data_IF_934607456029
#
_entry.id   IF_934607456029
#
_cell.length_a   1.000
_cell.length_b   1.000
_cell.length_c   1.000
_cell.angle_alpha   90.00
_cell.angle_beta   90.00
_cell.angle_gamma   90.00
#
_symmetry.space_group_name_H-M   'P 1'
#
loop_
_entity.id
_entity.type
_entity.pdbx_description
1 polymer ?
#
# COMPACT_ATOMS: atom_id res chain seq x y z
N UNK A 1 -5.51 3.78 -0.64
CA UNK A 1 -4.75 4.91 -0.38
C UNK A 1 -5.73 6.43 -1.02
N UNK A 2 -6.77 5.92 -2.09
CA UNK A 2 -7.90 6.67 -2.33
C UNK A 2 -8.76 6.79 -1.55
N UNK A 3 -9.04 5.98 -0.85
CA UNK A 3 -10.31 5.52 0.01
C UNK A 3 -11.58 5.09 -0.89
N UNK A 4 -11.76 4.52 -1.83
CA UNK A 4 -12.52 4.69 -2.18
C UNK A 4 -13.12 2.89 -1.87
N UNK A 5 -13.94 2.46 -2.53
CA UNK A 5 -14.78 1.34 -1.76
C UNK A 5 -13.81 0.12 -2.72
N UNK A 6 -14.02 -1.47 -2.25
CA UNK A 6 -13.28 -2.33 -3.35
C UNK A 6 -13.69 -2.32 -4.37
N UNK A 7 -13.73 -2.71 -5.40
CA UNK A 7 -14.04 -3.09 -6.87
C UNK A 7 -13.72 -1.64 -7.45
N UNK A 8 -13.81 -0.51 -6.97
CA UNK A 8 -13.34 0.60 -8.02
C UNK A 8 -11.61 0.93 -8.15
N UNK A 9 -11.75 1.30 -9.98
CA UNK A 9 -10.45 1.65 -10.17
C UNK A 9 -10.34 2.80 -11.27
N UNK A 10 -9.81 3.57 -11.65
CA UNK A 10 -9.04 4.63 -12.58
C UNK A 10 -8.40 4.17 -13.64
N UNK A 11 -8.47 3.72 -14.56
CA UNK A 11 -7.80 3.45 -15.65
C UNK A 11 -7.49 5.17 -16.72
N UNK A 12 -6.14 6.10 -16.71
CA UNK A 12 -5.81 6.98 -17.30
C UNK A 12 -5.36 6.94 -18.65
N UNK A 13 -6.39 7.32 -20.11
CA UNK A 13 -5.30 7.28 -21.13
C UNK A 13 -5.42 8.42 -21.86
N UNK A 14 -4.35 8.66 -22.66
CA UNK A 14 -3.93 9.83 -23.24
C UNK A 14 -4.89 9.55 -24.71
N UNK A 15 -5.12 10.83 -24.86
CA UNK A 15 -5.85 11.23 -25.95
C UNK A 15 -5.17 10.46 -27.29
N UNK A 16 -4.20 10.85 -27.60
CA UNK A 16 -3.70 10.15 -28.95
C UNK A 16 -3.32 8.40 -29.10
N UNK A 17 -3.55 8.13 -27.27
CA UNK A 17 -3.81 6.66 -26.98
C UNK A 17 -4.73 6.14 -27.36
N UNK A 18 -6.09 6.74 -27.46
CA UNK A 18 -7.33 5.56 -27.34
C UNK A 18 -7.70 5.17 -28.75
N UNK A 19 -7.42 5.13 -29.41
CA UNK A 19 -7.56 4.46 -30.90
C UNK A 19 -6.45 3.43 -31.27
N UNK A 20 -5.54 3.63 -30.59
CA UNK A 20 -4.33 2.21 -30.30
C UNK A 20 -4.60 1.09 -29.87
N UNK A 21 -5.80 1.35 -28.09
CA UNK A 21 -5.76 0.87 -27.63
C UNK A 21 -6.89 -0.33 -28.17
N UNK A 22 -7.20 -1.62 -27.95
CA UNK A 22 -7.86 -2.63 -28.06
C UNK A 22 -8.99 -2.51 -27.14
N UNK A 23 -10.52 -2.54 -27.30
CA UNK A 23 -11.49 -2.44 -26.23
C UNK A 23 -11.15 -3.94 -25.68
N UNK A 24 -11.70 -4.28 -24.43
CA UNK A 24 -11.49 -6.13 -23.83
C UNK A 24 -12.93 -6.55 -24.78
N UNK A 25 -13.90 -6.02 -24.63
CA UNK A 25 -15.13 -6.10 -25.01
C UNK A 25 -16.13 -5.63 -26.78
N UNK A 26 -16.59 -6.24 -27.32
CA UNK A 26 -16.85 -5.52 -28.39
C UNK A 26 -18.15 -4.50 -27.59
N UNK A 27 -17.48 -3.36 -28.49
CA UNK A 27 -17.85 -1.87 -27.99
C UNK A 27 -18.66 -1.66 -29.21
N UNK A 28 -20.43 -0.76 -28.48
CA UNK A 28 -21.01 -0.24 -29.72
C UNK A 28 -20.80 0.82 -30.37
N UNK A 29 -19.24 1.66 -29.92
CA UNK A 29 -19.09 2.94 -30.39
C UNK A 29 -18.50 2.42 -31.81
N UNK A 30 -18.37 3.25 -33.02
CA UNK A 30 -17.71 3.33 -33.78
C UNK A 30 -16.26 3.91 -33.89
N UNK A 31 -16.55 4.81 -33.10
CA UNK A 31 -15.17 6.12 -32.95
C UNK A 31 -14.73 5.30 -32.12
N UNK A 32 -13.15 5.19 -33.03
CA UNK A 32 -11.97 4.21 -32.57
C UNK A 32 -11.37 5.53 -31.23
N UNK A 33 -11.70 6.83 -31.11
CA UNK A 33 -11.37 7.58 -30.36
C UNK A 33 -12.44 7.89 -29.34
N UNK A 34 -13.30 7.45 -29.16
CA UNK A 34 -14.20 7.44 -27.83
C UNK A 34 -13.57 6.54 -26.99
N UNK A 35 -13.17 7.09 -25.77
CA UNK A 35 -12.94 6.44 -24.49
C UNK A 35 -13.58 5.75 -24.30
N UNK A 36 -15.05 5.93 -24.30
CA UNK A 36 -15.97 5.00 -23.73
C UNK A 36 -15.87 3.32 -23.87
N UNK A 37 -15.48 3.17 -25.35
CA UNK A 37 -15.39 1.88 -25.96
C UNK A 37 -14.25 1.13 -24.63
N UNK A 38 -13.73 1.52 -24.11
CA UNK A 38 -12.50 1.01 -23.38
C UNK A 38 -13.19 0.79 -21.89
N UNK A 39 -14.35 1.06 -21.57
CA UNK A 39 -15.08 1.27 -20.10
C UNK A 39 -16.43 0.16 -20.31
N UNK A 40 -16.15 -0.38 -21.32
CA UNK A 40 -17.39 -1.27 -21.55
C UNK A 40 -17.11 -2.80 -21.00
N UNK A 41 -17.47 -3.41 -19.65
CA UNK A 41 -17.23 -4.24 -19.06
C UNK A 41 -18.90 -5.24 -18.70
N UNK A 42 -19.65 -5.00 -19.26
CA UNK A 42 -20.98 -5.32 -18.61
C UNK A 42 -21.57 -4.48 -17.28
N UNK A 43 -22.56 -4.80 -16.62
CA UNK A 43 -23.53 -4.86 -15.13
C UNK A 43 -22.22 -4.51 -14.34
N UNK A 44 -21.96 -3.34 -13.85
CA UNK A 44 -20.96 -2.84 -12.52
C UNK A 44 -21.95 -2.16 -11.10
N UNK A 45 -21.51 -2.24 -10.42
CA UNK A 45 -22.12 -1.32 -8.95
C UNK A 45 -22.17 -0.21 -9.11
N UNK A 46 -22.81 0.18 -9.87
CA UNK A 46 -22.70 1.87 -10.12
C UNK A 46 -22.53 2.77 -8.70
N UNK A 47 -22.59 2.68 -7.22
CA UNK A 47 -22.16 2.87 -6.30
C UNK A 47 -20.71 3.34 -5.56
N UNK A 48 -20.00 1.97 -6.66
CA UNK A 48 -18.45 2.74 -6.35
C UNK A 48 -18.21 3.69 -7.52
N UNK A 49 -18.49 4.17 -8.49
CA UNK A 49 -18.02 4.94 -9.11
C UNK A 49 -18.80 6.06 -8.56
N UNK A 50 -19.70 6.09 -7.74
CA UNK A 50 -20.35 7.69 -7.29
C UNK A 50 -19.30 7.79 -6.20
N UNK A 51 -18.64 6.54 -5.59
CA UNK A 51 -17.82 6.54 -3.99
C UNK A 51 -16.41 7.33 -4.43
N UNK A 52 -15.75 7.68 -5.89
CA UNK A 52 -14.87 8.08 -6.63
C UNK A 52 -14.50 9.32 -6.08
N UNK A 53 -15.76 10.30 -6.42
CA UNK A 53 -16.03 11.25 -6.10
C UNK A 53 -15.71 11.84 -4.86
N UNK A 54 -16.76 11.22 -3.51
CA UNK A 54 -16.27 11.04 -2.38
C UNK A 54 -15.07 11.30 -1.68
N UNK A 55 -14.53 10.14 -2.56
CA UNK A 55 -12.69 9.77 -2.22
C UNK A 55 -11.89 10.97 -2.54
N UNK A 56 -11.98 11.55 -3.72
CA UNK A 56 -11.18 12.59 -4.13
C UNK A 56 -11.87 13.73 -3.01
N UNK A 57 -12.82 14.29 -2.80
CA UNK A 57 -13.45 15.09 -1.93
C UNK A 57 -12.73 15.15 -0.82
N UNK A 58 -12.68 13.57 -0.37
CA UNK A 58 -12.16 13.58 1.19
C UNK A 58 -10.35 13.86 1.08
N UNK A 59 -9.84 13.28 -0.03
CA UNK A 59 -8.43 14.04 -0.59
C UNK A 59 -7.86 15.12 -0.27
N UNK A 60 -9.04 16.10 -1.36
CA UNK A 60 -9.12 17.55 -1.40
C UNK A 60 -8.78 17.79 -0.01
N UNK A 61 -10.13 17.65 0.77
CA UNK A 61 -10.04 18.24 2.02
C UNK A 61 -9.10 17.83 3.40
N UNK A 62 -8.31 16.59 3.05
CA UNK A 62 -7.05 16.73 3.90
C UNK A 62 -6.24 17.49 3.13
N UNK A 63 -5.82 17.33 1.98
CA UNK A 63 -4.73 17.69 1.46
C UNK A 63 -3.73 16.79 0.94
N UNK A 64 -3.31 16.30 -0.19
CA UNK A 64 -1.99 15.77 -0.84
C UNK A 64 -0.93 15.41 -0.13
N UNK A 65 -0.81 17.27 0.02
CA UNK A 65 0.91 17.38 0.50
C UNK A 65 1.25 17.14 1.84
N UNK A 66 -0.06 17.15 3.17
CA UNK A 66 -0.35 17.09 4.17
C UNK A 66 -0.15 15.39 4.25
N UNK A 67 -1.19 14.46 3.78
CA UNK A 67 -1.05 13.51 3.26
C UNK A 67 0.18 12.22 2.90
N UNK A 68 0.68 13.13 2.31
CA UNK A 68 2.39 12.54 1.81
C UNK A 68 3.20 12.66 3.08
N UNK A 69 3.29 13.74 3.67
CA UNK A 69 4.15 14.58 4.82
C UNK A 69 3.65 13.02 6.24
N UNK A 70 2.50 13.14 6.53
CA UNK A 70 1.80 11.99 7.44
C UNK A 70 2.39 10.78 7.11
N UNK A 71 2.39 10.47 5.87
CA UNK A 71 2.70 9.18 5.75
C UNK A 71 4.18 8.35 5.67
N UNK A 72 4.99 9.65 5.52
CA UNK A 72 6.23 9.35 5.00
C UNK A 72 6.96 9.86 6.84
N UNK A 73 6.16 10.31 7.73
CA UNK A 73 6.57 11.08 9.26
C UNK A 73 5.94 9.16 9.67
N UNK A 74 4.99 9.02 9.62
CA UNK A 74 4.56 7.32 10.18
C UNK A 74 5.92 6.20 9.81
N UNK A 75 5.66 5.78 8.23
CA UNK A 75 7.05 5.58 7.74
C UNK A 75 8.42 5.36 8.61
N UNK A 76 8.61 6.49 8.73
CA UNK A 76 9.77 6.55 9.31
C UNK A 76 10.25 6.56 10.77
N UNK A 77 8.79 6.62 11.54
CA UNK A 77 8.81 6.48 12.87
C UNK A 77 8.98 4.94 13.73
N UNK A 78 8.69 4.02 12.43
CA UNK A 78 8.91 2.88 13.25
C UNK A 78 10.00 2.00 12.69
N UNK A 79 10.39 2.88 11.77
CA UNK A 79 11.74 2.42 10.47
C UNK A 79 12.86 2.35 11.33
N UNK A 80 12.77 3.87 11.71
CA UNK A 80 14.31 4.68 12.43
C UNK A 80 14.45 3.91 14.02
N UNK A 81 13.61 3.56 14.91
CA UNK A 81 13.70 2.66 16.03
C UNK A 81 14.48 1.43 15.66
N UNK A 82 13.70 0.84 14.80
CA UNK A 82 14.24 -0.80 14.34
C UNK A 82 15.76 -0.66 13.84
N UNK A 83 16.13 0.48 12.88
CA UNK A 83 17.48 0.26 12.17
C UNK A 83 18.63 0.21 12.76
N UNK A 84 19.71 -0.65 12.42
CA UNK A 84 20.68 -0.98 13.08
C UNK A 84 20.56 -2.11 14.49
N UNK A 85 19.59 -2.54 15.03
CA UNK A 85 18.99 -3.43 15.76
C UNK A 85 19.60 -4.86 15.25
N UNK A 86 19.90 -5.51 15.97
CA UNK A 86 20.77 -7.00 16.11
C UNK A 86 18.87 -7.87 15.36
N UNK A 87 19.91 -8.77 14.21
CA UNK A 87 18.71 -9.72 13.58
C UNK A 87 17.83 -9.03 13.03
N UNK A 88 17.04 -7.31 12.76
CA UNK A 88 16.14 -6.75 12.59
C UNK A 88 17.26 -6.04 10.54
N UNK A 89 16.37 -6.24 9.58
CA UNK A 89 16.61 -5.79 8.55
C UNK A 89 15.42 -4.93 7.78
N UNK A 90 15.91 -3.86 7.10
CA UNK A 90 15.15 -2.70 6.71
C UNK A 90 15.15 -2.22 5.92
N UNK A 91 14.43 -3.05 4.99
CA UNK A 91 14.33 -3.26 3.33
C UNK A 91 14.24 -1.88 2.43
N UNK A 92 13.75 -1.22 3.26
CA UNK A 92 12.90 0.55 2.62
C UNK A 92 14.60 1.37 3.12
N UNK A 93 14.66 2.02 1.46
CA UNK A 93 15.76 2.69 1.92
C UNK A 93 15.45 3.95 2.32
N UNK A 94 16.91 4.65 3.42
CA UNK A 94 16.56 5.89 4.12
C UNK A 94 16.50 7.08 3.39
N UNK A 95 16.67 7.07 2.23
CA UNK A 95 16.82 8.05 1.11
C UNK A 95 14.83 8.38 1.11
N UNK A 96 15.06 9.66 0.94
CA UNK A 96 13.23 9.79 1.00
C UNK A 96 12.81 10.29 -0.02
N UNK A 97 13.89 10.00 -1.43
CA UNK A 97 13.30 10.68 -2.57
C UNK A 97 12.63 8.95 -3.34
N UNK A 98 13.23 8.01 -2.04
CA UNK A 98 13.42 6.39 -2.79
C UNK A 98 12.38 5.72 -1.69
N UNK A 99 11.38 6.49 -0.74
CA UNK A 99 10.72 5.80 -0.01
C UNK A 99 9.41 6.68 0.21
N UNK A 100 8.11 6.07 1.01
CA UNK A 100 7.24 6.46 0.80
C UNK A 100 6.52 6.39 2.45
N UNK A 101 4.95 6.09 2.33
CA UNK A 101 4.11 5.72 3.66
C UNK A 101 4.55 4.26 3.36
N UNK A 102 5.11 3.22 2.29
CA UNK A 102 4.86 1.65 2.94
C UNK A 102 6.95 1.74 3.30
N UNK A 103 6.79 0.54 3.85
CA UNK A 103 8.00 0.23 4.28
C UNK A 103 8.01 -1.62 4.56
N UNK A 104 8.78 -2.02 4.61
CA UNK A 104 9.61 -3.08 4.31
C UNK A 104 10.27 -3.96 5.77
N UNK A 105 10.32 -4.91 6.69
CA UNK A 105 10.96 -4.92 7.86
C UNK A 105 11.47 -6.53 7.87
N UNK A 106 12.33 -7.36 7.90
CA UNK A 106 12.69 -8.58 7.97
C UNK A 106 13.24 -9.05 9.07
N UNK A 107 13.26 -10.04 9.77
CA UNK A 107 13.73 -10.53 10.56
C UNK A 107 15.01 -11.96 9.80
N UNK A 108 16.58 -11.95 10.42
CA UNK A 108 17.11 -12.65 10.20
C UNK A 108 16.99 -14.29 10.20
N UNK A 109 16.39 -14.58 11.47
CA UNK A 109 16.39 -15.93 12.26
C UNK A 109 15.18 -16.47 11.59
N UNK A 110 13.87 -15.96 11.19
CA UNK A 110 12.74 -16.07 10.94
C UNK A 110 12.29 -15.78 9.66
N UNK A 111 11.41 -16.64 8.71
CA UNK A 111 11.22 -16.52 7.50
C UNK A 111 10.08 -15.36 7.55
N UNK A 112 9.57 -14.48 6.36
CA UNK A 112 8.50 -13.64 6.17
C UNK A 112 7.05 -13.71 6.61
N UNK A 113 6.89 -15.23 6.07
CA UNK A 113 5.13 -16.02 6.38
C UNK A 113 5.54 -16.29 7.85
N UNK A 114 6.61 -16.98 8.47
CA UNK A 114 6.95 -17.31 9.93
C UNK A 114 6.55 -15.74 10.62
N UNK A 115 7.29 -14.56 10.41
CA UNK A 115 7.28 -13.61 10.78
C UNK A 115 5.49 -12.87 11.18
N UNK A 116 5.07 -13.29 9.67
CA UNK A 116 3.53 -12.46 9.50
C UNK A 116 2.89 -13.32 10.48
N UNK A 117 2.58 -14.12 10.34
CA UNK A 117 2.21 -15.31 11.32
C UNK A 117 2.11 -14.46 12.64
N UNK A 118 3.11 -14.45 13.25
CA UNK A 118 3.48 -14.93 14.87
C UNK A 118 3.23 -12.88 15.19
N UNK A 119 3.68 -12.46 14.29
CA UNK A 119 2.65 -10.78 14.37
C UNK A 119 1.06 -11.16 14.57
N UNK A 120 0.86 -11.14 14.01
CA UNK A 120 -0.95 -11.58 14.00
C UNK A 120 -1.42 -12.31 14.97
N UNK A 121 -0.94 -13.66 15.53
CA UNK A 121 -1.15 -14.66 16.68
C UNK A 121 -0.98 -14.18 17.82
N UNK A 122 0.59 -13.87 18.18
CA UNK A 122 0.65 -13.13 19.74
C UNK A 122 0.40 -11.65 19.64
N UNK A 123 0.43 -10.94 18.70
CA UNK A 123 0.24 -9.30 18.83
C UNK A 123 -0.78 -8.46 18.26
N UNK A 124 -1.86 -9.47 17.61
CA UNK A 124 -2.57 -9.05 16.53
C UNK A 124 -2.29 -8.17 15.69
N UNK A 125 -0.72 -7.68 15.11
CA UNK A 125 -0.76 -7.18 14.33
C UNK A 125 -0.65 -7.90 13.33
N UNK A 126 -1.70 -7.28 12.14
CA UNK A 126 -1.81 -7.94 10.56
C UNK A 126 -0.96 -7.25 9.92
N UNK A 127 0.28 -8.07 8.64
CA UNK A 127 0.81 -7.43 7.88
C UNK A 127 0.82 -8.62 6.60
N UNK A 128 2.09 -7.75 5.69
CA UNK A 128 2.09 -9.11 4.55
C UNK A 128 3.32 -9.36 4.27
N UNK A 129 3.52 -10.83 4.12
CA UNK A 129 4.86 -11.40 4.02
C UNK A 129 4.91 -11.28 2.68
N UNK A 130 6.24 -10.58 2.17
CA UNK A 130 7.11 -10.38 1.01
C UNK A 130 8.16 -11.73 1.26
N UNK A 131 8.52 -12.41 0.23
CA UNK A 131 9.60 -13.22 0.18
C UNK A 131 9.83 -13.17 -1.21
N UNK A 132 10.42 -12.29 -2.42
CA UNK A 132 10.50 -12.79 -3.61
C UNK A 132 11.37 -11.13 -4.05
N UNK A 133 12.21 -10.96 -5.16
CA UNK A 133 12.64 -9.94 -5.83
C UNK A 133 13.72 -9.23 -5.21
N UNK A 134 14.59 -10.39 -4.15
CA UNK A 134 15.65 -9.44 -3.63
C UNK A 134 14.73 -9.03 -2.24
N UNK A 135 13.80 -8.69 -1.58
CA UNK A 135 12.83 -8.48 -0.17
C UNK A 135 12.74 -9.56 0.30
N UNK A 136 12.87 -9.76 1.70
CA UNK A 136 12.71 -10.51 2.56
C UNK A 136 12.27 -9.90 3.97
N UNK A 137 10.40 -10.03 4.08
CA UNK A 137 10.29 -9.32 5.47
C UNK A 137 9.02 -9.05 5.11
N UNK A 138 7.90 -8.60 5.90
CA UNK A 138 6.72 -8.22 6.25
C UNK A 138 7.03 -7.06 5.74
N UNK A 139 5.51 -6.43 4.67
CA UNK A 139 5.28 -4.96 4.12
C UNK A 139 4.35 -4.67 5.43
N UNK A 140 4.94 -2.86 6.38
CA UNK A 140 4.44 -2.49 6.32
C UNK A 140 3.70 -1.19 6.05
N UNK A 141 1.96 -1.13 6.23
CA UNK A 141 1.36 0.45 5.73
C UNK A 141 0.54 0.73 6.46
N UNK A 142 0.93 1.93 7.23
CA UNK A 142 0.30 2.41 7.58
C UNK A 142 -0.69 3.67 7.22
N UNK A 143 -1.92 3.92 7.41
CA UNK A 143 -2.48 5.16 6.86
C UNK A 143 -2.81 6.07 8.10
N UNK A 144 -3.01 7.67 6.94
CA UNK A 144 -2.92 8.46 7.85
C UNK A 144 -3.87 8.39 9.19
N UNK A 145 -4.61 7.80 9.59
CA UNK A 145 -5.22 7.74 10.89
C UNK A 145 -4.38 6.78 11.79
N UNK A 146 -3.65 5.95 11.18
CA UNK A 146 -2.27 5.52 12.36
C UNK A 146 -1.62 5.86 13.42
N UNK A 147 -1.79 5.34 14.63
CA UNK A 147 -1.23 6.21 15.55
C UNK A 147 -0.10 5.95 15.57
N UNK A 148 0.80 6.80 16.16
CA UNK A 148 2.19 6.56 17.27
C UNK A 148 2.45 5.29 18.02
N UNK A 149 1.17 5.15 18.85
CA UNK A 149 1.65 4.14 19.70
C UNK A 149 1.24 2.63 19.14
N UNK A 150 0.36 2.45 17.81
CA UNK A 150 0.53 1.19 17.40
C UNK A 150 1.63 0.69 16.67
N UNK A 151 2.10 2.21 16.27
CA UNK A 151 3.47 1.53 15.61
C UNK A 151 4.83 1.41 16.65
N UNK A 152 4.52 1.84 17.89
CA UNK A 152 5.23 1.45 19.15
C UNK A 152 4.94 -0.19 19.26
N UNK A 153 3.39 -0.55 19.40
CA UNK A 153 3.30 -1.86 19.69
C UNK A 153 4.05 -2.71 18.59
N UNK A 154 4.31 -2.14 16.90
CA UNK A 154 5.03 -2.67 16.25
C UNK A 154 6.33 -3.20 16.45
N UNK A 155 7.21 -2.17 16.89
CA UNK A 155 8.01 -1.94 17.16
C UNK A 155 8.83 -2.76 18.11
N UNK A 156 8.28 -2.77 18.79
CA UNK A 156 8.30 -3.79 20.49
C UNK A 156 7.81 -5.48 20.33
N UNK A 157 6.98 -5.65 19.08
CA UNK A 157 6.93 -6.64 18.42
C UNK A 157 8.07 -7.30 17.70
N UNK A 158 8.38 -6.83 16.62
CA UNK A 158 9.60 -6.98 15.99
C UNK A 158 10.50 -7.08 16.68
N UNK A 159 10.88 -6.49 17.47
CA UNK A 159 11.97 -6.51 18.34
C UNK A 159 11.86 -7.46 19.27
N UNK A 160 10.89 -8.11 19.86
CA UNK A 160 10.86 -8.96 20.87
C UNK A 160 10.98 -10.41 19.71
N UNK A 161 10.55 -10.63 18.57
CA UNK A 161 10.50 -11.51 17.92
C UNK A 161 12.69 -11.87 17.67
N UNK A 162 12.97 -10.52 17.46
CA UNK A 162 13.99 -10.47 17.00
C UNK A 162 15.45 -10.92 17.31
N UNK A 163 14.56 -11.62 18.91
CA UNK A 163 15.42 -12.06 20.41
C UNK A 163 15.39 -13.69 20.23
N UNK A 164 14.08 -14.24 19.29
CA UNK A 164 14.04 -15.79 19.60
C UNK A 164 14.99 -16.25 18.90
N UNK A 165 15.29 -17.35 19.54
CA UNK A 165 16.41 -18.27 18.66
C UNK A 165 15.73 -18.86 17.44
N UNK A 166 15.94 -19.40 15.88
CA UNK A 166 15.37 -20.17 14.95
C UNK A 166 14.82 -21.60 15.55
#
# INVERSE_FOLDING_TARGET
WLSTPLGAGLLYVNKKNIGKIWSFFASGSKDLNDIKRLNHTGTHPVHTDIAISNAIDYINWIGVKKKEKRLRFLQRYWSDKLRGKKNIIINTPEDIQRSCGIGNVGLTNISPGKMAQLLFDQFKIFTVAIDGANVRGCRISPNVFTTTEELDALVNAVTELSKHNA
#
